data_IF_147809360995
#
_entry.id   IF_147809360995
#
_cell.length_a   1.000
_cell.length_b   1.000
_cell.length_c   1.000
_cell.angle_alpha   90.00
_cell.angle_beta   90.00
_cell.angle_gamma   90.00
#
_symmetry.space_group_name_H-M   'P 1'
#
loop_
_entity.id
_entity.type
_entity.pdbx_description
1 polymer ?
#
# COMPACT_ATOMS: atom_id res chain seq x y z
N UNK A 1 -4.44 -9.17 -18.83
CA UNK A 1 -5.55 -8.45 -18.98
C UNK A 1 -5.69 -7.91 -17.59
N UNK A 2 -6.25 -6.38 -17.55
CA UNK A 2 -6.44 -6.35 -16.58
C UNK A 2 -8.29 -6.31 -15.70
N UNK A 3 -8.38 -7.19 -14.84
CA UNK A 3 -9.67 -6.84 -14.20
C UNK A 3 -9.70 -6.63 -13.07
N UNK A 4 -11.14 -6.25 -12.35
CA UNK A 4 -11.03 -5.57 -11.31
C UNK A 4 -11.43 -6.35 -10.71
N UNK A 5 -11.18 -6.21 -9.17
CA UNK A 5 -11.04 -7.27 -8.14
C UNK A 5 -11.63 -6.76 -6.86
N UNK A 6 -12.71 -7.48 -6.76
CA UNK A 6 -13.34 -7.51 -5.52
C UNK A 6 -12.81 -7.37 -4.13
N UNK A 7 -11.52 -7.95 -3.90
CA UNK A 7 -10.98 -7.98 -2.72
C UNK A 7 -9.95 -6.81 -2.57
N UNK A 8 -9.37 -5.96 -3.14
CA UNK A 8 -8.37 -4.92 -3.12
C UNK A 8 -9.30 -3.85 -3.87
N UNK A 9 -10.72 -4.11 -4.19
CA UNK A 9 -11.25 -2.86 -4.50
C UNK A 9 -10.75 -2.15 -5.92
N UNK A 10 -9.53 -2.83 -6.71
CA UNK A 10 -8.76 -1.94 -7.35
C UNK A 10 -8.64 -2.97 -8.63
N UNK A 11 -8.10 -2.56 -9.97
CA UNK A 11 -8.00 -2.82 -11.30
C UNK A 11 -6.46 -3.90 -10.91
N UNK A 12 -6.42 -4.90 -11.27
CA UNK A 12 -5.18 -5.67 -10.88
C UNK A 12 -5.00 -6.80 -12.28
N UNK A 13 -3.94 -6.39 -12.41
CA UNK A 13 -3.18 -7.86 -13.96
C UNK A 13 -2.97 -8.97 -13.34
N UNK A 14 -3.75 -10.14 -13.80
CA UNK A 14 -3.25 -11.26 -13.03
C UNK A 14 -1.86 -11.31 -12.79
N UNK A 15 -1.15 -11.19 -12.08
CA UNK A 15 -0.07 -11.69 -12.12
C UNK A 15 0.18 -13.24 -11.24
N UNK A 16 0.91 -13.58 -12.40
CA UNK A 16 2.24 -15.16 -11.59
C UNK A 16 1.76 -15.71 -10.33
N UNK A 17 1.64 -16.73 -10.47
CA UNK A 17 0.96 -17.75 -9.17
C UNK A 17 2.21 -18.29 -8.61
N UNK A 18 2.73 -17.98 -7.98
CA UNK A 18 3.81 -18.05 -6.84
C UNK A 18 3.62 -19.40 -6.52
N UNK A 19 4.93 -20.12 -6.93
CA UNK A 19 4.35 -21.85 -6.61
C UNK A 19 5.90 -21.88 -5.08
N UNK A 20 5.51 -23.01 -4.44
CA UNK A 20 6.07 -22.82 -2.90
C UNK A 20 7.33 -23.44 -3.50
N UNK A 21 8.08 -22.81 -2.92
CA UNK A 21 9.38 -23.63 -2.82
C UNK A 21 10.10 -23.48 -1.73
N UNK A 22 10.26 -25.52 -1.66
CA UNK A 22 11.13 -25.63 -0.40
C UNK A 22 12.65 -25.97 -0.36
N UNK A 23 13.03 -24.57 0.81
CA UNK A 23 14.30 -24.28 0.41
C UNK A 23 14.80 -24.62 1.88
N UNK A 24 16.19 -24.74 1.44
CA UNK A 24 17.02 -25.04 2.62
C UNK A 24 17.37 -24.10 4.07
N UNK A 25 17.55 -23.16 3.48
CA UNK A 25 17.58 -22.19 4.35
C UNK A 25 16.62 -20.71 3.88
N UNK A 26 15.93 -20.35 5.07
CA UNK A 26 15.42 -19.06 5.23
C UNK A 26 15.31 -17.67 4.63
N UNK A 27 15.00 -17.10 3.53
CA UNK A 27 15.25 -16.17 3.30
C UNK A 27 14.96 -14.65 4.37
N UNK A 28 15.24 -14.26 5.49
CA UNK A 28 15.36 -13.50 6.39
C UNK A 28 15.31 -12.03 6.40
N UNK A 29 15.98 -11.63 5.30
CA UNK A 29 15.56 -10.20 5.08
C UNK A 29 16.87 -9.25 5.88
N UNK A 30 17.61 -9.60 6.42
CA UNK A 30 18.29 -9.24 7.26
C UNK A 30 19.19 -7.52 7.24
N UNK A 31 19.30 -7.05 5.70
CA UNK A 31 19.22 -6.04 5.80
C UNK A 31 18.18 -4.36 5.38
N UNK A 32 16.74 -5.06 5.58
CA UNK A 32 15.53 -4.28 5.80
C UNK A 32 15.14 -4.48 7.76
N UNK A 33 15.40 -5.91 8.14
CA UNK A 33 15.16 -5.87 9.30
C UNK A 33 16.07 -6.56 10.21
N UNK A 34 17.13 -5.01 10.54
CA UNK A 34 18.37 -5.89 12.06
C UNK A 34 17.63 -6.04 12.89
N UNK A 35 18.40 -6.50 13.98
CA UNK A 35 17.65 -6.60 15.18
C UNK A 35 18.48 -5.35 16.01
N UNK A 36 18.97 -4.51 15.58
CA UNK A 36 19.90 -3.21 16.31
C UNK A 36 19.88 -1.88 15.93
N UNK A 37 19.25 -1.89 15.09
CA UNK A 37 18.76 -0.60 14.10
C UNK A 37 16.73 -0.77 13.83
N UNK A 38 16.83 0.56 13.45
CA UNK A 38 15.11 0.58 13.45
C UNK A 38 14.50 0.33 11.87
N UNK A 39 13.80 -0.56 11.41
CA UNK A 39 14.16 -1.43 9.85
C UNK A 39 13.72 -0.09 9.30
N UNK A 40 14.34 -0.45 7.83
CA UNK A 40 14.14 0.35 6.60
C UNK A 40 13.22 0.09 6.12
N UNK A 41 12.73 0.67 5.52
CA UNK A 41 11.42 0.83 4.24
C UNK A 41 12.05 1.02 2.88
N UNK A 42 12.33 0.05 2.32
CA UNK A 42 12.56 0.11 0.74
C UNK A 42 11.48 0.73 -0.15
N UNK A 43 11.76 1.59 -0.71
CA UNK A 43 11.34 2.38 -1.75
C UNK A 43 11.38 1.64 -2.82
N UNK A 44 10.59 0.35 -3.12
CA UNK A 44 10.67 0.22 -4.33
C UNK A 44 9.86 0.99 -5.01
N UNK A 45 10.58 1.21 -6.65
CA UNK A 45 9.15 2.00 -7.78
C UNK A 45 7.90 1.21 -7.80
N UNK A 46 7.58 -0.01 -6.69
CA UNK A 46 6.21 -0.10 -7.03
C UNK A 46 5.11 0.36 -6.10
N UNK A 47 4.26 0.62 -7.18
CA UNK A 47 2.94 1.16 -6.07
C UNK A 47 2.34 0.26 -5.58
N UNK A 48 2.24 0.68 -4.21
CA UNK A 48 1.22 -0.05 -3.44
C UNK A 48 -0.41 0.36 -4.52
N UNK A 49 -0.97 -1.10 -4.30
CA UNK A 49 -1.98 -0.76 -4.61
C UNK A 49 -3.64 -0.64 -3.20
N UNK A 50 -3.22 1.27 -3.61
CA UNK A 50 -4.61 1.42 -2.85
C UNK A 50 -5.29 0.70 -2.83
N UNK A 51 -6.19 -0.14 -1.35
CA UNK A 51 -7.11 -0.52 -1.19
C UNK A 51 -8.36 0.36 -0.75
N UNK A 52 -9.34 1.08 -1.96
CA UNK A 52 -9.87 2.33 -1.57
C UNK A 52 -11.01 1.17 -0.70
N UNK A 53 -11.62 1.80 0.02
CA UNK A 53 -13.15 1.08 0.38
C UNK A 53 -14.02 1.40 -0.64
N UNK A 54 -15.09 0.33 -0.64
CA UNK A 54 -16.19 0.06 -1.10
C UNK A 54 -17.07 1.31 -1.49
N UNK A 55 -16.98 2.18 0.04
CA UNK A 55 -17.68 3.19 -0.16
C UNK A 55 -16.70 4.58 0.25
N UNK A 56 -16.88 5.32 -0.18
CA UNK A 56 -15.93 7.03 0.67
C UNK A 56 -16.83 7.42 1.11
N UNK A 57 -16.28 7.45 2.73
CA UNK A 57 -17.75 8.83 3.31
C UNK A 57 -16.30 10.50 3.20
N UNK A 58 -17.29 11.21 2.20
CA UNK A 58 -16.31 12.24 1.75
C UNK A 58 -17.23 13.13 3.11
N UNK A 59 -16.38 14.14 3.66
CA UNK A 59 -17.00 15.20 4.91
C UNK A 59 -16.19 16.72 4.57
N UNK A 60 -16.89 17.86 4.20
CA UNK A 60 -16.72 18.55 3.59
C UNK A 60 -16.38 19.26 5.10
N UNK A 61 -14.97 20.08 4.68
CA UNK A 61 -14.30 20.73 6.01
C UNK A 61 -14.50 22.26 5.10
N UNK A 62 -14.90 22.63 3.92
CA UNK A 62 -14.85 24.06 3.49
C UNK A 62 -14.75 25.42 4.46
N UNK A 63 -16.05 25.16 5.77
CA UNK A 63 -16.81 26.15 6.34
C UNK A 63 -14.99 26.24 7.73
N UNK A 64 -14.86 25.09 8.26
CA UNK A 64 -14.07 24.91 9.11
C UNK A 64 -12.25 24.99 8.46
N UNK A 65 -11.37 24.32 7.86
CA UNK A 65 -10.67 23.96 7.32
C UNK A 65 -10.01 25.69 6.30
N UNK A 66 -11.42 25.46 5.41
CA UNK A 66 -11.34 26.63 4.16
C UNK A 66 -11.34 27.94 4.58
N UNK A 67 -12.40 28.11 5.58
CA UNK A 67 -12.30 29.67 6.16
C UNK A 67 -11.07 29.77 7.00
N UNK A 68 -10.59 28.84 7.48
CA UNK A 68 -9.42 29.43 8.64
C UNK A 68 -7.95 29.22 8.04
N UNK A 69 -8.13 29.21 6.34
CA UNK A 69 -6.55 28.88 5.62
C UNK A 69 -6.75 30.30 4.69
N UNK A 70 -7.78 31.47 4.41
CA UNK A 70 -8.44 32.32 3.89
C UNK A 70 -7.03 33.30 4.71
N UNK A 71 -6.50 34.21 4.05
CA UNK A 71 -5.68 35.69 4.82
C UNK A 71 -7.10 36.23 5.63
N UNK A 72 -6.95 37.54 6.53
CA UNK A 72 -7.43 37.60 7.69
C UNK A 72 -8.17 39.11 7.03
#
# INVERSE_FOLDING_TARGET
MLEFSKRSNTLEQTEYKYTLQDVEEPQLYRLLYKYNEVPKIPFNHRHVPMRPPDEIFITDTTFRDGQQARAP
#
